data_IF_536564444096
#
_entry.id   IF_536564444096
#
_cell.length_a   1.000
_cell.length_b   1.000
_cell.length_c   1.000
_cell.angle_alpha   90.00
_cell.angle_beta   90.00
_cell.angle_gamma   90.00
#
_symmetry.space_group_name_H-M   'P 1'
#
loop_
_entity.id
_entity.type
_entity.pdbx_description
1 polymer ?
#
# COMPACT_ATOMS: atom_id res chain seq x y z
N UNK A 1 19.12 -54.48 -14.29
CA UNK A 1 17.78 -53.91 -14.33
C UNK A 1 18.03 -52.49 -13.69
N UNK A 2 17.78 -51.59 -14.90
CA UNK A 2 18.18 -50.10 -14.38
C UNK A 2 17.37 -49.78 -13.44
N UNK A 3 17.72 -49.01 -12.24
CA UNK A 3 16.41 -48.39 -11.10
C UNK A 3 15.91 -47.37 -12.27
N UNK A 4 14.21 -47.86 -11.99
CA UNK A 4 13.50 -46.76 -12.83
C UNK A 4 12.53 -45.77 -11.79
N UNK A 5 13.22 -45.75 -10.26
CA UNK A 5 12.95 -44.68 -9.28
C UNK A 5 13.01 -42.95 -9.72
N UNK A 6 14.60 -42.92 -10.09
CA UNK A 6 14.75 -41.70 -10.39
C UNK A 6 13.91 -40.69 -11.35
N UNK A 7 13.41 -41.40 -12.55
CA UNK A 7 12.36 -41.11 -13.39
C UNK A 7 11.19 -40.62 -13.20
N UNK A 8 10.60 -41.67 -12.27
CA UNK A 8 9.50 -41.51 -11.82
C UNK A 8 9.71 -40.46 -10.60
N UNK A 9 10.27 -40.21 -9.45
CA UNK A 9 10.40 -39.44 -8.59
C UNK A 9 10.41 -37.63 -9.51
N UNK A 10 10.97 -38.08 -10.55
CA UNK A 10 11.35 -36.42 -11.57
C UNK A 10 9.83 -36.14 -12.24
N UNK A 11 9.03 -37.32 -12.44
CA UNK A 11 7.84 -37.38 -12.82
C UNK A 11 6.81 -36.36 -11.67
N UNK A 12 6.86 -36.92 -10.73
CA UNK A 12 6.26 -36.63 -9.27
C UNK A 12 6.53 -35.25 -8.86
N UNK A 13 7.60 -34.81 -8.82
CA UNK A 13 8.26 -33.08 -8.91
C UNK A 13 7.63 -32.27 -9.73
N UNK A 14 7.63 -32.75 -10.99
CA UNK A 14 6.68 -31.86 -11.97
C UNK A 14 5.35 -31.66 -11.96
N UNK A 15 5.00 -32.69 -11.97
CA UNK A 15 3.31 -32.81 -11.42
C UNK A 15 3.01 -31.92 -10.28
N UNK A 16 3.56 -31.90 -9.31
CA UNK A 16 3.23 -31.57 -7.54
C UNK A 16 4.11 -29.44 -8.21
N UNK A 17 4.81 -29.66 -9.07
CA UNK A 17 5.03 -28.00 -9.54
C UNK A 17 3.73 -27.17 -10.24
N UNK A 18 3.00 -27.86 -10.93
CA UNK A 18 2.28 -27.82 -11.86
C UNK A 18 1.28 -26.51 -11.04
N UNK A 19 0.22 -26.92 -9.86
CA UNK A 19 -0.65 -25.86 -9.17
C UNK A 19 0.30 -24.56 -8.27
N UNK A 20 1.62 -24.59 -8.28
CA UNK A 20 2.51 -23.45 -7.80
C UNK A 20 2.61 -22.55 -9.00
N UNK A 21 3.00 -23.39 -9.94
CA UNK A 21 3.16 -22.25 -11.30
C UNK A 21 1.85 -21.84 -11.93
N UNK A 22 1.14 -22.60 -12.10
CA UNK A 22 -0.12 -22.03 -12.14
C UNK A 22 -0.67 -20.77 -11.30
N UNK A 23 -0.79 -20.91 -10.06
CA UNK A 23 -0.99 -20.21 -9.16
C UNK A 23 0.03 -18.76 -8.92
N UNK A 24 1.12 -18.43 -9.18
CA UNK A 24 2.32 -17.29 -9.67
C UNK A 24 1.92 -16.86 -10.90
N UNK A 25 1.66 -17.69 -11.89
CA UNK A 25 1.63 -17.09 -13.53
C UNK A 25 -0.05 -16.37 -13.11
N UNK A 26 -0.49 -17.10 -12.49
CA UNK A 26 -2.16 -16.26 -12.23
C UNK A 26 -2.43 -14.86 -11.98
N UNK A 27 -1.17 -14.55 -11.13
CA UNK A 27 -1.19 -13.38 -10.24
C UNK A 27 -0.38 -12.60 -11.35
N UNK A 28 0.19 -12.69 -12.94
CA UNK A 28 0.89 -11.73 -13.24
C UNK A 28 0.09 -12.14 -14.70
N UNK A 29 -0.39 -13.09 -14.67
CA UNK A 29 -1.14 -13.23 -16.23
C UNK A 29 -2.89 -12.66 -16.45
N UNK A 30 -3.57 -12.83 -15.07
CA UNK A 30 -4.62 -13.28 -14.97
C UNK A 30 -5.88 -11.86 -14.63
N UNK A 31 -4.80 -10.50 -14.46
CA UNK A 31 -5.62 -9.30 -14.21
C UNK A 31 -6.36 -8.51 -15.84
N UNK A 32 -5.67 -8.86 -16.99
CA UNK A 32 -5.87 -8.15 -18.06
C UNK A 32 -5.26 -6.75 -18.17
N UNK A 33 -5.16 -5.94 -19.34
CA UNK A 33 -4.45 -4.79 -19.83
C UNK A 33 -5.15 -3.47 -19.18
N UNK A 34 -6.57 -3.58 -19.51
CA UNK A 34 -7.71 -2.64 -19.52
C UNK A 34 -7.89 -2.34 -18.02
N UNK A 35 -8.52 -1.59 -17.80
CA UNK A 35 -8.88 -1.41 -16.26
C UNK A 35 -10.65 -2.14 -16.49
N UNK A 36 -10.95 -2.22 -17.55
CA UNK A 36 -12.39 -3.24 -17.83
C UNK A 36 -12.53 -4.55 -17.42
N UNK A 37 -11.12 -5.07 -18.57
CA UNK A 37 -10.58 -6.39 -17.88
C UNK A 37 -9.97 -6.63 -16.47
N UNK A 38 -9.51 -5.77 -16.02
CA UNK A 38 -9.01 -6.10 -14.07
C UNK A 38 -10.21 -5.86 -13.69
N UNK A 39 -11.35 -5.22 -13.71
CA UNK A 39 -12.41 -5.25 -12.80
C UNK A 39 -13.14 -6.56 -13.23
N UNK A 40 -13.90 -6.52 -13.97
CA UNK A 40 -14.25 -8.17 -14.53
C UNK A 40 -12.97 -10.01 -13.99
N UNK A 41 -11.75 -9.33 -14.42
CA UNK A 41 -11.29 -10.40 -13.39
C UNK A 41 -11.51 -10.49 -12.22
N UNK A 42 -11.22 -9.08 -11.03
CA UNK A 42 -11.36 -8.99 -9.66
C UNK A 42 -12.88 -10.02 -9.49
N UNK A 43 -14.15 -9.54 -9.99
CA UNK A 43 -15.21 -9.53 -9.81
C UNK A 43 -15.31 -11.57 -10.52
N UNK A 44 -14.86 -11.75 -10.91
CA UNK A 44 -14.73 -13.37 -11.31
C UNK A 44 -14.28 -13.69 -10.30
N UNK A 45 -13.34 -13.41 -9.50
CA UNK A 45 -12.30 -13.84 -8.10
C UNK A 45 -10.94 -14.20 -8.67
N UNK A 46 -10.43 -13.12 -9.73
CA UNK A 46 -8.74 -13.19 -10.28
C UNK A 46 -8.38 -11.85 -10.22
N UNK A 47 -7.14 -11.88 -9.95
CA UNK A 47 -6.34 -13.06 -9.91
C UNK A 47 -6.31 -13.59 -8.43
N UNK A 48 -5.85 -14.62 -8.43
CA UNK A 48 -5.91 -15.30 -6.96
C UNK A 48 -4.12 -15.23 -6.29
N UNK A 49 -3.68 -14.66 -5.11
CA UNK A 49 -2.20 -14.62 -4.91
C UNK A 49 -1.84 -16.26 -5.23
N UNK A 50 -0.75 -16.31 -5.04
CA UNK A 50 0.27 -17.33 -5.21
C UNK A 50 1.00 -17.21 -3.81
N UNK A 51 1.64 -18.28 -3.67
CA UNK A 51 2.51 -18.64 -2.99
C UNK A 51 4.08 -17.93 -2.45
N UNK A 52 4.43 -17.34 -3.51
CA UNK A 52 5.21 -16.20 -2.95
C UNK A 52 5.09 -14.81 -2.97
N UNK A 53 6.21 -14.14 -1.83
CA UNK A 53 5.72 -12.65 -1.78
C UNK A 53 6.13 -11.65 -2.79
N UNK A 54 6.35 -12.07 -4.48
CA UNK A 54 6.53 -11.31 -5.46
C UNK A 54 4.34 -11.46 -5.57
N UNK A 55 4.11 -12.54 -5.98
CA UNK A 55 2.49 -12.77 -6.15
C UNK A 55 1.09 -11.71 -5.50
N UNK A 56 1.75 -11.91 -4.39
CA UNK A 56 1.04 -11.48 -2.78
C UNK A 56 0.82 -10.04 -3.10
N UNK A 57 2.39 -9.15 -3.51
CA UNK A 57 2.60 -7.67 -3.96
C UNK A 57 1.54 -7.63 -5.19
N UNK A 58 1.92 -7.89 -5.92
CA UNK A 58 1.47 -7.52 -7.46
C UNK A 58 -0.23 -7.97 -7.23
N UNK A 59 -0.74 -8.90 -7.33
CA UNK A 59 -2.49 -9.19 -6.69
C UNK A 59 -2.87 -8.10 -5.88
N UNK A 60 -2.05 -7.56 -4.46
CA UNK A 60 -2.74 -6.46 -3.84
C UNK A 60 -2.42 -5.20 -4.38
N UNK A 61 -1.11 -4.92 -5.18
CA UNK A 61 -1.12 -3.62 -6.11
C UNK A 61 -2.17 -3.47 -6.72
N UNK A 62 -2.36 -4.51 -7.78
CA UNK A 62 -3.75 -4.30 -8.67
C UNK A 62 -4.70 -4.26 -7.76
N UNK A 63 -5.54 -4.73 -6.65
CA UNK A 63 -6.52 -4.36 -5.79
C UNK A 63 -6.46 -2.94 -5.99
N UNK A 64 -5.55 -2.43 -5.13
CA UNK A 64 -5.46 -0.90 -4.84
C UNK A 64 -5.62 -0.09 -6.11
N UNK A 65 -4.56 -0.35 -7.75
CA UNK A 65 -4.90 0.30 -8.05
C UNK A 65 -6.33 0.21 -8.99
N UNK A 66 -7.20 -0.80 -9.06
CA UNK A 66 -8.78 -0.79 -9.24
C UNK A 66 -9.61 -0.63 -8.66
N UNK A 67 -9.49 -0.33 -7.07
CA UNK A 67 -10.28 0.43 -6.04
C UNK A 67 -10.18 1.80 -6.42
N UNK A 68 -8.71 2.43 -6.53
CA UNK A 68 -8.77 3.39 -6.53
C UNK A 68 -8.78 4.43 -7.90
N UNK A 69 -9.16 3.72 -8.89
CA UNK A 69 -9.24 4.30 -9.63
C UNK A 69 -10.80 4.60 -10.58
N UNK A 70 -10.86 6.09 -11.27
CA UNK A 70 -12.01 6.32 -11.10
C UNK A 70 -13.03 5.80 -11.97
N UNK A 71 -12.88 4.80 -12.79
CA UNK A 71 -14.10 3.77 -13.27
C UNK A 71 -14.42 3.32 -12.35
N UNK A 72 -14.01 2.84 -11.19
CA UNK A 72 -14.67 2.11 -10.28
C UNK A 72 -16.13 2.94 -9.85
N UNK A 73 -16.17 4.21 -10.14
CA UNK A 73 -17.84 4.93 -9.73
C UNK A 73 -18.06 4.50 -10.67
N UNK A 74 -18.23 4.26 -11.93
CA UNK A 74 -19.28 3.13 -12.48
C UNK A 74 -19.30 2.26 -12.53
N UNK A 75 -18.94 1.49 -11.87
CA UNK A 75 -19.26 0.50 -11.38
C UNK A 75 -20.90 -0.02 -11.12
N UNK A 76 -21.35 -0.47 -10.80
CA UNK A 76 -22.84 -1.05 -9.99
C UNK A 76 -21.95 -1.06 -8.19
N UNK A 77 -23.02 -0.97 -7.42
CA UNK A 77 -22.59 -1.58 -6.29
C UNK A 77 -22.45 -3.08 -5.87
N UNK A 78 -23.32 -4.26 -6.53
CA UNK A 78 -22.53 -5.02 -6.35
C UNK A 78 -21.33 -6.17 -7.62
N UNK A 79 -21.23 -5.01 -8.34
CA UNK A 79 -20.04 -4.99 -9.05
C UNK A 79 -18.62 -5.09 -8.06
N UNK A 80 -18.77 -3.37 -7.60
CA UNK A 80 -17.99 -3.10 -6.88
C UNK A 80 -17.29 -3.96 -5.09
N UNK A 81 -18.55 -4.62 -4.61
CA UNK A 81 -18.95 -5.34 -3.28
C UNK A 81 -18.24 -6.80 -3.61
N UNK A 82 -18.40 -7.54 -5.04
CA UNK A 82 -17.62 -8.05 -5.24
C UNK A 82 -15.90 -8.27 -5.49
N UNK A 83 -15.68 -6.97 -6.34
CA UNK A 83 -14.37 -6.44 -6.47
C UNK A 83 -13.32 -5.98 -4.18
N UNK A 84 -14.48 -5.35 -3.95
CA UNK A 84 -13.86 -5.42 -2.60
C UNK A 84 -13.55 -6.87 -1.89
N UNK A 85 -14.54 -7.68 -2.36
CA UNK A 85 -15.04 -8.96 -0.85
C UNK A 85 -13.84 -10.10 -2.04
N UNK A 86 -13.06 -9.43 -3.11
CA UNK A 86 -12.18 -10.81 -3.73
C UNK A 86 -10.86 -9.69 -3.35
N UNK A 87 -10.45 -8.71 -2.57
CA UNK A 87 -9.42 -8.21 -2.33
C UNK A 87 -9.23 -8.26 -0.91
N UNK A 88 -10.39 -8.23 -0.33
CA UNK A 88 -10.32 -8.90 1.00
C UNK A 88 -10.07 -10.26 1.79
N UNK A 89 -10.03 -10.89 0.58
CA UNK A 89 -9.50 -12.02 0.44
C UNK A 89 -8.15 -12.35 -0.17
N UNK A 90 -7.76 -11.93 -0.73
CA UNK A 90 -6.52 -11.79 -1.03
C UNK A 90 -5.30 -11.41 0.13
N UNK A 91 -6.00 -9.87 0.64
CA UNK A 91 -5.36 -9.72 1.81
C UNK A 91 -5.05 -10.58 3.13
N UNK A 92 -6.45 -11.57 3.48
CA UNK A 92 -6.38 -12.06 4.37
C UNK A 92 -5.53 -13.29 4.18
N UNK A 93 -5.21 -14.42 2.94
CA UNK A 93 -4.54 -15.04 2.78
C UNK A 93 -3.04 -14.52 2.34
N UNK A 94 -2.92 -13.25 1.79
CA UNK A 94 -1.15 -13.35 1.75
C UNK A 94 -0.67 -12.61 3.01
N UNK A 95 -1.57 -12.25 4.33
CA UNK A 95 -1.54 -11.82 5.58
C UNK A 95 -1.41 -13.19 6.60
N UNK A 96 -1.94 -13.99 5.79
CA UNK A 96 -1.62 -15.61 7.22
C UNK A 96 -0.33 -15.98 6.35
N UNK A 97 0.13 -15.76 5.41
CA UNK A 97 1.03 -16.18 5.25
C UNK A 97 2.37 -15.28 5.61
N UNK A 98 2.58 -13.98 5.56
CA UNK A 98 3.09 -12.90 6.39
C UNK A 98 2.39 -12.01 7.32
N UNK A 99 2.87 -11.99 8.11
CA UNK A 99 1.76 -11.16 9.07
C UNK A 99 2.66 -10.38 9.54
N UNK A 100 3.97 -10.48 9.24
CA UNK A 100 5.06 -8.75 9.53
C UNK A 100 4.98 -8.05 8.51
N UNK A 101 3.97 -8.24 7.15
CA UNK A 101 4.58 -7.72 5.69
C UNK A 101 3.60 -6.03 6.05
N UNK A 102 4.55 -5.07 6.06
CA UNK A 102 3.59 -3.58 6.69
C UNK A 102 2.57 -3.44 5.07
N UNK A 103 2.85 -4.18 3.83
CA UNK A 103 1.90 -3.80 3.39
C UNK A 103 0.46 -3.53 2.68
N UNK A 104 0.82 -5.46 3.43
CA UNK A 104 -0.21 -6.02 3.60
C UNK A 104 -1.20 -5.67 4.67
N UNK A 105 -0.72 -5.09 5.77
CA UNK A 105 -1.51 -4.42 6.44
C UNK A 105 -1.92 -2.78 6.25
N UNK A 106 -1.13 -2.15 5.01
CA UNK A 106 -1.46 -1.03 4.34
C UNK A 106 -2.69 -1.14 3.40
N UNK A 107 -2.96 -2.26 3.04
CA UNK A 107 -3.69 -2.67 2.14
C UNK A 107 -5.14 -2.77 2.59
N UNK A 108 -4.95 -3.24 3.51
CA UNK A 108 -6.23 -3.74 4.74
C UNK A 108 -6.76 -2.50 5.11
N UNK A 109 -5.98 -1.63 5.79
CA UNK A 109 -6.48 -0.34 5.75
C UNK A 109 -7.11 0.54 5.00
N UNK A 110 -6.86 0.35 3.55
CA UNK A 110 -6.68 1.32 2.17
C UNK A 110 -8.49 0.09 2.31
N UNK A 111 -8.89 -0.92 2.24
CA UNK A 111 -10.00 -1.70 1.82
C UNK A 111 -11.39 -1.21 2.72
N UNK A 112 -10.56 -1.41 4.61
CA UNK A 112 -11.64 -0.81 5.54
C UNK A 112 -11.82 0.69 5.18
N UNK A 113 -11.19 0.87 4.92
CA UNK A 113 -11.81 3.03 4.46
C UNK A 113 -12.53 2.61 3.53
N UNK A 114 -12.72 1.80 2.41
CA UNK A 114 -13.39 1.45 1.05
C UNK A 114 -14.71 1.02 1.76
N UNK A 115 -14.71 0.03 2.85
CA UNK A 115 -16.23 -0.45 3.43
C UNK A 115 -16.77 0.78 4.46
N UNK A 116 -15.87 1.92 4.57
CA UNK A 116 -16.84 2.56 5.67
C UNK A 116 -16.38 2.05 6.99
N UNK A 117 -15.35 1.41 7.58
CA UNK A 117 -15.26 0.35 9.14
C UNK A 117 -13.64 1.38 9.36
N UNK A 118 -14.38 2.57 9.87
CA UNK A 118 -12.84 3.86 9.90
C UNK A 118 -12.16 3.23 11.39
N UNK A 119 -12.66 2.48 12.21
CA UNK A 119 -12.05 2.36 13.49
C UNK A 119 -10.84 0.91 12.96
N UNK A 120 -11.60 -0.05 12.09
CA UNK A 120 -10.45 -1.32 11.84
C UNK A 120 -9.47 -0.34 10.51
N UNK A 121 -9.97 0.60 10.24
CA UNK A 121 -8.78 0.98 8.96
C UNK A 121 -7.70 1.54 9.88
N UNK A 122 -8.00 2.48 11.05
CA UNK A 122 -6.95 2.95 11.83
C UNK A 122 -6.17 1.88 12.59
N UNK A 123 -6.78 0.78 13.09
CA UNK A 123 -6.06 -0.27 13.79
C UNK A 123 -4.89 -1.33 12.69
N UNK A 124 -5.76 -1.36 11.17
CA UNK A 124 -4.81 -2.06 10.32
C UNK A 124 -3.63 -1.03 10.18
N UNK A 125 -3.82 0.37 10.05
CA UNK A 125 -2.78 1.68 10.15
C UNK A 125 -1.91 1.12 10.92
N UNK A 126 -2.23 1.10 11.92
CA UNK A 126 -1.56 1.03 13.00
C UNK A 126 -0.07 -0.72 12.99
N UNK A 127 -0.78 -1.20 12.73
CA UNK A 127 0.08 -2.90 12.46
C UNK A 127 1.09 -2.51 11.19
N UNK A 128 0.76 -1.72 9.68
CA UNK A 128 1.79 -1.18 9.10
C UNK A 128 2.65 -0.55 9.57
N UNK A 129 2.58 0.44 10.49
CA UNK A 129 3.82 1.30 10.99
C UNK A 129 4.21 0.32 12.17
N UNK A 130 4.05 -0.07 12.45
CA UNK A 130 5.02 -1.35 13.35
C UNK A 130 5.68 -2.11 13.24
N UNK A 131 5.16 -2.93 11.46
CA UNK A 131 5.83 -3.79 10.90
C UNK A 131 6.80 -3.28 9.92
N UNK A 132 7.01 -2.12 9.66
CA UNK A 132 7.91 -1.42 8.80
C UNK A 132 8.26 0.34 9.41
N UNK A 133 8.29 0.19 10.35
CA UNK A 133 8.44 2.10 11.23
C UNK A 133 9.10 2.78 10.23
N UNK A 134 10.44 2.07 9.65
CA UNK A 134 11.19 3.25 9.19
C UNK A 134 11.29 3.26 7.74
N UNK A 135 10.26 2.19 6.94
CA UNK A 135 10.66 1.99 5.42
C UNK A 135 9.97 3.35 4.80
N UNK A 136 10.84 4.01 4.02
CA UNK A 136 10.54 5.28 3.32
C UNK A 136 9.41 5.09 2.03
N UNK A 137 9.28 3.78 1.77
CA UNK A 137 8.21 3.97 0.34
C UNK A 137 6.57 3.17 0.97
N UNK A 138 6.55 2.65 1.96
CA UNK A 138 5.69 2.33 2.89
C UNK A 138 5.20 3.65 3.77
N UNK A 139 6.24 4.11 4.31
CA UNK A 139 5.48 5.47 4.91
C UNK A 139 5.11 6.79 3.96
N UNK A 140 5.72 6.77 2.64
CA UNK A 140 4.83 7.44 1.50
C UNK A 140 3.52 7.48 1.25
N UNK A 141 2.99 5.71 1.98
CA UNK A 141 1.54 5.56 1.12
C UNK A 141 0.83 5.59 2.62
N UNK A 142 1.50 5.47 3.45
CA UNK A 142 0.83 5.58 4.65
C UNK A 142 0.13 6.96 5.28
N UNK A 143 1.50 8.16 4.78
CA UNK A 143 1.20 9.62 4.65
C UNK A 143 0.19 10.10 3.78
N UNK A 144 0.03 9.29 2.54
CA UNK A 144 -1.16 9.70 1.58
C UNK A 144 -2.59 9.34 1.95
N UNK A 145 -2.41 8.13 2.87
CA UNK A 145 -3.72 7.66 2.69
C UNK A 145 -4.00 8.62 4.42
N UNK A 146 -3.47 8.82 5.18
CA UNK A 146 -3.15 9.69 6.18
C UNK A 146 -3.99 11.25 6.17
N UNK A 147 -3.50 11.44 4.78
CA UNK A 147 -4.34 13.19 4.15
C UNK A 147 -5.28 12.42 3.50
N UNK A 148 -5.71 11.80 3.14
CA UNK A 148 -6.80 11.23 2.18
C UNK A 148 -8.10 11.51 3.58
N UNK A 149 -7.88 10.49 4.94
CA UNK A 149 -8.83 10.53 5.83
C UNK A 149 -8.59 11.51 6.92
N UNK A 150 -7.77 12.64 6.85
CA UNK A 150 -7.35 13.52 7.91
C UNK A 150 -8.54 13.89 9.01
N UNK A 151 -9.49 14.09 8.28
CA UNK A 151 -10.61 14.99 8.47
C UNK A 151 -11.71 13.86 9.77
N UNK A 152 -11.25 12.79 9.69
CA UNK A 152 -11.89 11.59 10.64
C UNK A 152 -11.14 10.88 11.65
N UNK A 153 -9.95 11.33 11.78
CA UNK A 153 -8.85 11.91 13.06
C UNK A 153 -9.18 12.24 13.64
N UNK A 154 -8.78 11.25 15.27
CA UNK A 154 -8.62 12.63 16.29
C UNK A 154 -6.87 12.79 16.64
N UNK A 155 -7.22 13.94 17.26
CA UNK A 155 -5.84 14.19 17.61
C UNK A 155 -4.80 12.98 18.26
N UNK A 156 -5.04 12.18 19.24
CA UNK A 156 -4.54 11.03 19.37
C UNK A 156 -3.68 9.68 18.34
N UNK A 157 -4.78 10.05 17.01
CA UNK A 157 -4.46 9.25 16.26
C UNK A 157 -3.44 9.74 15.03
N UNK A 158 -3.77 11.02 15.10
CA UNK A 158 -2.39 11.71 14.42
C UNK A 158 -0.83 12.13 15.14
N UNK A 159 -0.92 12.31 16.13
CA UNK A 159 0.41 11.87 16.87
C UNK A 159 1.00 10.81 17.11
N UNK A 160 0.23 9.19 17.60
CA UNK A 160 0.44 8.60 17.70
C UNK A 160 1.60 7.26 16.68
N UNK A 161 0.95 7.44 15.35
CA UNK A 161 1.16 6.83 14.20
C UNK A 161 1.71 8.34 12.97
N UNK A 162 1.55 9.19 13.27
CA UNK A 162 1.55 9.64 11.34
C UNK A 162 3.06 10.57 11.67
N UNK A 163 3.40 11.11 13.06
CA UNK A 163 4.06 11.95 12.96
C UNK A 163 5.42 11.28 12.99
N UNK A 164 5.83 10.32 13.26
CA UNK A 164 6.33 9.23 12.87
C UNK A 164 7.09 8.90 11.20
N UNK A 165 6.18 8.74 10.19
CA UNK A 165 6.05 8.50 8.73
C UNK A 165 6.52 9.93 8.56
N UNK A 166 5.93 10.83 8.84
CA UNK A 166 6.25 12.42 8.52
C UNK A 166 7.84 12.61 9.06
N UNK A 167 8.59 12.02 10.06
CA UNK A 167 9.78 12.24 10.07
C UNK A 167 10.49 11.76 9.40
N UNK A 168 10.21 10.08 8.99
CA UNK A 168 10.91 9.31 7.79
C UNK A 168 10.81 10.36 6.77
N UNK A 169 9.71 11.17 6.09
CA UNK A 169 9.72 11.50 4.89
C UNK A 169 10.54 12.56 4.69
N UNK A 170 10.43 13.20 6.44
CA UNK A 170 11.81 14.73 6.30
C UNK A 170 12.60 14.07 6.27
N UNK A 171 13.41 13.20 6.72
CA UNK A 171 14.42 12.74 6.54
C UNK A 171 14.97 11.91 5.06
N UNK A 172 13.89 11.69 4.33
CA UNK A 172 14.86 11.24 3.10
C UNK A 172 14.78 12.31 1.78
N UNK A 173 15.48 11.87 0.87
CA UNK A 173 14.89 13.54 -0.23
C UNK A 173 13.74 13.45 -0.85
N UNK A 174 13.31 12.04 -1.44
CA UNK A 174 12.08 11.59 -2.01
C UNK A 174 10.82 12.05 -1.32
N UNK A 175 10.86 12.37 0.75
CA UNK A 175 9.86 12.34 1.37
C UNK A 175 9.93 14.01 1.18
N UNK A 176 11.07 14.39 1.29
CA UNK A 176 11.22 16.00 1.53
C UNK A 176 10.50 16.94 1.06
N UNK A 177 10.83 17.02 -0.37
CA UNK A 177 9.95 17.33 -1.18
C UNK A 177 8.54 17.56 -1.16
N UNK A 178 7.98 16.29 -1.37
CA UNK A 178 6.64 16.53 -0.34
C UNK A 178 5.47 17.20 0.33
N UNK A 179 6.72 17.09 1.82
CA UNK A 179 6.13 17.65 2.71
C UNK A 179 6.63 18.76 2.36
N UNK A 180 7.68 19.73 1.71
CA UNK A 180 7.69 21.46 1.57
C UNK A 180 6.79 21.61 0.75
N UNK A 181 5.71 20.83 0.11
CA UNK A 181 4.85 21.38 -0.97
C UNK A 181 3.93 21.61 0.04
N UNK A 182 3.49 20.25 0.77
CA UNK A 182 2.16 20.72 1.65
C UNK A 182 2.33 21.39 2.27
N UNK A 183 3.67 22.03 2.90
CA UNK A 183 3.74 22.64 3.72
C UNK A 183 3.55 24.54 2.85
N UNK A 184 3.87 24.69 1.75
CA UNK A 184 3.55 25.70 1.35
C UNK A 184 1.76 25.61 1.06
N UNK A 185 1.31 24.79 0.65
CA UNK A 185 -0.32 24.99 0.17
C UNK A 185 -1.49 24.55 1.30
N UNK A 186 -0.96 24.10 3.08
CA UNK A 186 -1.72 23.93 3.95
C UNK A 186 -0.94 24.82 4.93
N UNK A 187 -2.00 25.62 5.65
CA UNK A 187 -1.72 26.85 6.91
C UNK A 187 -1.91 25.65 8.07
N UNK A 188 -2.59 24.62 8.31
CA UNK A 188 -2.55 23.76 9.59
C UNK A 188 -1.45 22.87 9.57
N UNK A 189 -1.16 22.15 8.50
CA UNK A 189 -0.45 21.39 8.51
C UNK A 189 1.35 21.79 8.73
N UNK A 190 1.17 23.39 8.38
CA UNK A 190 2.24 24.45 8.24
C UNK A 190 3.10 24.36 9.90
N UNK A 191 1.82 24.06 10.95
CA UNK A 191 2.06 24.31 12.36
C UNK A 191 2.72 23.39 12.93
N UNK A 192 2.22 21.89 12.52
CA UNK A 192 2.43 20.95 13.04
C UNK A 192 3.70 20.33 12.60
N UNK A 193 3.98 20.51 10.94
CA UNK A 193 5.44 20.01 10.70
C UNK A 193 6.60 20.89 10.95
N UNK A 194 6.20 22.23 11.24
CA UNK A 194 7.51 23.22 12.25
C UNK A 194 7.73 22.36 13.36
N UNK A 195 6.58 22.27 14.37
CA UNK A 195 7.13 21.51 15.57
C UNK A 195 7.88 20.01 15.33
N UNK A 196 7.41 19.32 14.51
CA UNK A 196 8.38 17.85 13.82
C UNK A 196 9.45 18.19 13.26
N UNK A 197 9.88 19.31 12.54
CA UNK A 197 11.23 19.81 11.91
C UNK A 197 11.78 20.42 12.76
N UNK A 198 11.57 20.67 14.10
CA UNK A 198 12.61 21.66 14.87
C UNK A 198 13.24 20.18 16.17
N UNK A 199 12.29 19.17 15.98
CA UNK A 199 13.36 17.75 16.35
C UNK A 199 13.86 17.18 15.72
N UNK A 200 14.28 17.60 14.58
CA UNK A 200 15.67 16.89 13.62
C UNK A 200 16.80 17.88 13.97
N UNK A 201 17.86 17.38 13.40
CA UNK A 201 19.49 17.45 13.70
C UNK A 201 19.24 18.93 12.56
N UNK A 202 20.32 19.94 12.89
CA UNK A 202 20.32 21.30 12.28
C UNK A 202 20.61 21.17 10.27
N UNK A 203 20.89 20.03 9.92
CA UNK A 203 21.46 19.52 8.91
C UNK A 203 20.36 18.98 8.14
N UNK A 204 18.99 18.33 8.68
CA UNK A 204 17.88 17.96 8.17
C UNK A 204 16.90 19.45 8.23
N UNK A 205 17.18 19.84 9.38
CA UNK A 205 16.31 20.96 8.88
C UNK A 205 16.48 22.31 7.94
N UNK A 206 17.38 22.17 8.03
CA UNK A 206 18.43 23.53 6.96
C UNK A 206 17.64 22.35 5.21
N UNK A 207 17.80 21.11 5.24
CA UNK A 207 17.12 20.27 3.88
C UNK A 207 15.97 20.57 4.12
N UNK A 208 15.42 20.88 4.65
CA UNK A 208 13.83 20.77 4.78
C UNK A 208 13.51 22.40 4.08
N UNK A 209 14.60 23.39 4.67
CA UNK A 209 14.02 24.41 4.46
C UNK A 209 14.82 24.83 3.20
N UNK A 210 15.33 24.19 2.68
CA UNK A 210 16.04 24.45 1.38
C UNK A 210 14.97 23.95 0.65
N UNK A 211 14.13 22.78 0.64
CA UNK A 211 13.24 22.13 -0.76
C UNK A 211 12.26 23.36 -0.49
N UNK A 212 11.50 23.86 0.82
CA UNK A 212 10.79 25.05 0.88
C UNK A 212 10.81 26.22 0.01
N UNK A 213 12.19 26.95 -0.02
CA UNK A 213 12.39 27.67 -0.78
C UNK A 213 12.47 27.54 -2.33
N UNK A 214 12.94 26.18 -2.86
CA UNK A 214 13.17 26.19 -4.05
C UNK A 214 12.05 25.63 -4.68
N UNK A 215 10.85 25.17 -3.78
CA UNK A 215 9.87 25.56 -4.89
C UNK A 215 8.86 26.54 -4.64
N UNK A 216 9.04 27.00 -3.23
CA UNK A 216 8.51 28.51 -3.41
C UNK A 216 8.40 29.12 -4.48
N UNK A 217 10.26 29.25 -5.23
CA UNK A 217 10.92 30.22 -5.82
C UNK A 217 9.88 29.62 -7.23
N UNK A 218 9.63 28.20 -7.37
CA UNK A 218 9.15 28.16 -8.86
C UNK A 218 7.85 28.14 -8.85
N UNK A 219 7.22 28.36 -7.83
CA UNK A 219 5.56 28.87 -7.73
C UNK A 219 5.50 30.28 -8.44
N UNK A 220 6.61 31.02 -8.22
CA UNK A 220 6.38 32.55 -8.49
C UNK A 220 6.90 33.27 -10.33
N UNK A 221 7.82 31.84 -10.41
CA UNK A 221 7.79 31.86 -12.26
C UNK A 221 6.79 31.38 -13.02
#
# INVERSE_FOLDING_TARGET
MKSIYPAIAGVLLVVAAIPVLTSELGAVLGAGHSQSTRMQAMESGRPRVGLSTDSHKRALDLCIDTISDVGILQADEAQRQAILTHCETQADHALAHAPSDSFIWWVKAVLEIERGNIPDAFTALEYSRQTAPYELWIALRRARLDERIEVLQTETQQALGQDADLLVLAQSRRGVGRLAQRYLSDEQFRNRIVGLIETLTPAEQRRFLRNVRNIGQGLQG
#
